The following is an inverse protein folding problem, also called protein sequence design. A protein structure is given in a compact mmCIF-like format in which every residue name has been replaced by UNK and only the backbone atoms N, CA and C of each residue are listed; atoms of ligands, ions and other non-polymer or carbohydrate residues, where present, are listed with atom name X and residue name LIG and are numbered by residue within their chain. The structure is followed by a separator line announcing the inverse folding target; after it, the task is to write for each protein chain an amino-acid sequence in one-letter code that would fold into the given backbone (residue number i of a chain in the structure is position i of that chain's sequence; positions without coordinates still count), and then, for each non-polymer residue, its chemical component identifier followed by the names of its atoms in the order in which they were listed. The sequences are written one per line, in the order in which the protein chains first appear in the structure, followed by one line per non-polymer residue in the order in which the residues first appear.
data_IF_267710684716
#
_entry.id   IF_267710684716
#
_cell.length_a   1.000
_cell.length_b   1.000
_cell.length_c   1.000
_cell.angle_alpha   90.00
_cell.angle_beta   90.00
_cell.angle_gamma   90.00
#
_symmetry.space_group_name_H-M   'P 1'
#
loop_
_entity.id
_entity.type
_entity.pdbx_description
1 polymer ?
#
# COMPACT_ATOMS: atom_id res chain seq x y z
N UNK A 1 17.16 -57.35 -34.09
CA UNK A 1 18.25 -56.24 -32.74
C UNK A 1 17.48 -54.75 -33.45
N UNK A 2 16.79 -54.55 -34.65
CA UNK A 2 15.74 -53.44 -34.51
C UNK A 2 14.84 -52.83 -33.86
N UNK A 3 13.82 -54.02 -33.30
CA UNK A 3 13.20 -53.49 -32.52
C UNK A 3 13.48 -52.94 -31.31
N UNK A 4 14.27 -52.59 -30.40
CA UNK A 4 15.12 -52.17 -29.40
C UNK A 4 15.38 -51.47 -29.04
N UNK A 5 15.66 -50.51 -30.44
CA UNK A 5 16.02 -49.24 -30.43
C UNK A 5 15.11 -47.70 -30.59
N UNK A 6 14.11 -48.66 -31.15
CA UNK A 6 12.66 -47.69 -31.35
C UNK A 6 12.13 -47.57 -29.71
N UNK A 7 12.20 -48.41 -28.59
CA UNK A 7 11.81 -48.57 -27.00
C UNK A 7 12.14 -47.16 -27.00
N UNK A 8 14.12 -47.14 -26.78
CA UNK A 8 14.87 -46.33 -25.68
C UNK A 8 14.72 -44.79 -26.34
N UNK A 9 13.94 -44.50 -27.37
CA UNK A 9 13.95 -43.15 -28.28
C UNK A 9 11.99 -42.49 -27.59
N UNK A 10 11.39 -43.72 -27.22
CA UNK A 10 9.98 -43.26 -26.99
C UNK A 10 9.89 -42.98 -25.43
N UNK A 11 11.10 -43.17 -24.64
CA UNK A 11 11.14 -42.82 -23.26
C UNK A 11 11.86 -42.07 -22.93
N UNK A 12 12.88 -41.08 -23.54
CA UNK A 12 13.41 -40.13 -23.57
C UNK A 12 12.76 -39.26 -23.62
N UNK A 13 11.51 -38.95 -24.41
CA UNK A 13 10.43 -38.06 -24.97
C UNK A 13 9.59 -38.02 -23.64
N UNK A 14 9.01 -38.63 -22.93
CA UNK A 14 8.42 -38.59 -21.78
C UNK A 14 9.18 -38.00 -20.39
N UNK A 15 10.58 -37.76 -20.53
CA UNK A 15 11.12 -37.02 -19.53
C UNK A 15 11.42 -35.61 -19.75
N UNK A 16 10.40 -35.12 -20.95
CA UNK A 16 10.69 -33.57 -20.86
C UNK A 16 9.60 -33.09 -19.56
N UNK A 17 10.83 -33.20 -18.66
CA UNK A 17 10.21 -31.90 -17.19
C UNK A 17 9.81 -31.01 -17.89
N UNK A 18 8.47 -30.28 -17.97
CA UNK A 18 8.26 -29.56 -18.60
C UNK A 18 8.79 -28.25 -17.38
N UNK A 19 9.41 -27.33 -17.45
CA UNK A 19 9.98 -26.59 -16.69
C UNK A 19 9.21 -25.26 -16.45
N UNK A 20 8.25 -25.20 -15.25
CA UNK A 20 7.41 -24.54 -14.88
C UNK A 20 7.64 -23.06 -15.39
N UNK A 21 7.06 -22.37 -16.19
CA UNK A 21 7.01 -21.02 -16.53
C UNK A 21 7.06 -20.20 -15.42
N UNK A 22 7.68 -18.80 -15.06
CA UNK A 22 7.41 -17.93 -13.86
C UNK A 22 6.26 -17.28 -13.96
N UNK A 23 5.27 -17.27 -14.62
CA UNK A 23 4.05 -17.07 -14.60
C UNK A 23 3.70 -18.37 -13.81
N UNK A 24 3.08 -19.80 -13.81
CA UNK A 24 2.90 -20.96 -13.33
C UNK A 24 3.66 -20.87 -12.08
N UNK A 25 4.47 -20.65 -11.78
CA UNK A 25 5.39 -20.36 -10.09
C UNK A 25 4.74 -19.54 -9.48
N UNK A 26 4.37 -18.39 -10.57
CA UNK A 26 4.19 -17.28 -9.41
C UNK A 26 2.70 -17.78 -8.95
N UNK A 27 1.52 -18.19 -10.14
CA UNK A 27 0.33 -19.15 -9.92
C UNK A 27 0.19 -19.98 -8.49
N UNK A 28 1.09 -20.34 -8.64
CA UNK A 28 1.48 -21.47 -7.40
C UNK A 28 2.00 -21.06 -5.89
N UNK A 29 2.61 -19.72 -5.89
CA UNK A 29 2.27 -19.34 -4.79
C UNK A 29 1.21 -18.30 -3.92
N UNK A 30 0.63 -17.76 -4.95
CA UNK A 30 -0.23 -16.86 -4.59
C UNK A 30 -1.51 -17.72 -4.41
N UNK A 31 -2.08 -18.24 -5.61
CA UNK A 31 -3.53 -18.93 -5.43
C UNK A 31 -3.96 -19.56 -4.39
N UNK A 32 -3.16 -19.92 -3.48
CA UNK A 32 -3.26 -20.97 -1.94
C UNK A 32 -3.63 -19.74 -0.95
N UNK A 33 -2.41 -18.84 -0.98
CA UNK A 33 -2.87 -17.50 -0.41
C UNK A 33 -3.81 -17.10 -0.15
N UNK A 34 -4.63 -16.52 -1.58
CA UNK A 34 -5.52 -15.79 -1.62
C UNK A 34 -7.02 -16.40 -1.38
N UNK A 35 -7.09 -17.91 -1.79
CA UNK A 35 -8.06 -18.80 -1.35
C UNK A 35 -8.07 -18.95 0.32
N UNK A 36 -7.43 -19.07 1.09
CA UNK A 36 -6.95 -19.08 2.45
C UNK A 36 -7.83 -17.97 2.63
N UNK A 37 -8.00 -16.73 1.98
CA UNK A 37 -8.22 -15.52 2.67
C UNK A 37 -10.40 -14.93 2.28
N UNK A 38 -10.66 -15.95 1.07
CA UNK A 38 -12.29 -16.17 0.59
C UNK A 38 -13.16 -16.81 1.38
N UNK A 39 -14.57 -16.41 1.70
CA UNK A 39 -15.66 -17.22 2.17
C UNK A 39 -15.73 -18.60 1.48
N UNK A 40 -15.59 -18.29 0.32
CA UNK A 40 -15.77 -19.29 -0.89
C UNK A 40 -14.78 -19.69 -1.90
N UNK A 41 -13.69 -20.37 -1.22
CA UNK A 41 -12.50 -20.56 -2.57
C UNK A 41 -12.91 -20.97 -3.21
N UNK A 42 -13.64 -22.60 -3.57
CA UNK A 42 -14.05 -23.08 -4.30
C UNK A 42 -14.76 -22.39 -5.59
N UNK A 43 -15.47 -21.30 -5.37
CA UNK A 43 -15.31 -20.32 -6.31
C UNK A 43 -14.60 -19.13 -7.12
N UNK A 44 -13.55 -19.78 -6.07
CA UNK A 44 -12.45 -18.75 -6.76
C UNK A 44 -12.15 -19.23 -8.15
N UNK A 45 -11.74 -17.80 -9.16
CA UNK A 45 -11.33 -18.21 -10.51
C UNK A 45 -10.75 -17.07 -11.23
N UNK A 46 -9.55 -17.24 -11.62
CA UNK A 46 -8.66 -16.07 -12.19
C UNK A 46 -8.90 -15.42 -13.57
N UNK A 47 -9.95 -14.49 -13.50
CA UNK A 47 -9.76 -13.46 -14.40
C UNK A 47 -8.98 -12.89 -15.47
N UNK A 48 -8.20 -12.05 -14.70
CA UNK A 48 -7.38 -11.35 -15.39
C UNK A 48 -5.51 -12.13 -14.52
N UNK A 49 -4.39 -11.99 -15.02
CA UNK A 49 -3.27 -12.30 -14.62
C UNK A 49 -2.02 -11.80 -15.02
N UNK A 50 -0.64 -10.75 -14.66
CA UNK A 50 0.32 -10.22 -15.44
C UNK A 50 1.44 -10.21 -14.34
N UNK A 51 2.44 -10.70 -14.66
CA UNK A 51 3.85 -10.86 -13.69
C UNK A 51 4.71 -10.06 -14.38
N UNK A 52 5.23 -9.00 -14.04
CA UNK A 52 6.10 -8.36 -14.26
C UNK A 52 7.58 -8.08 -13.65
N UNK A 53 8.37 -8.34 -14.22
CA UNK A 53 10.02 -7.65 -13.45
C UNK A 53 10.02 -6.34 -12.58
N UNK A 54 10.34 -6.43 -11.28
CA UNK A 54 10.45 -5.24 -10.80
C UNK A 54 12.04 -5.09 -10.27
N UNK A 55 12.06 -3.89 -10.21
CA UNK A 55 13.61 -3.11 -10.25
C UNK A 55 13.63 -2.08 -9.25
N UNK A 56 15.34 -1.86 -8.47
CA UNK A 56 15.13 -1.49 -7.39
C UNK A 56 14.80 -0.23 -7.14
N UNK A 57 15.00 0.76 -8.84
CA UNK A 57 14.69 1.89 -8.91
C UNK A 57 13.22 2.18 -9.37
N UNK A 58 12.61 1.47 -9.60
CA UNK A 58 10.91 1.63 -9.94
C UNK A 58 9.74 1.69 -9.02
N UNK A 59 8.85 3.00 -9.03
CA UNK A 59 7.82 2.38 -7.62
C UNK A 59 7.38 0.95 -7.72
N UNK A 60 7.66 -0.04 -8.17
CA UNK A 60 6.79 -1.26 -7.53
C UNK A 60 8.00 -2.05 -7.14
N UNK A 61 8.92 -1.11 -6.73
CA UNK A 61 10.26 -2.10 -5.73
C UNK A 61 8.47 -2.09 -4.32
N UNK A 62 8.57 -3.39 -3.77
CA UNK A 62 8.09 -3.65 -2.71
C UNK A 62 8.26 -2.74 -1.30
N UNK A 63 9.52 -2.31 -1.52
CA UNK A 63 9.86 -1.38 0.10
C UNK A 63 9.41 0.00 -0.36
N UNK A 64 9.51 0.32 -1.67
CA UNK A 64 9.12 1.82 -1.97
C UNK A 64 7.67 2.01 -1.72
N UNK A 65 6.59 0.69 -2.69
CA UNK A 65 5.36 0.79 -2.63
C UNK A 65 4.82 0.73 -1.03
N UNK A 66 5.76 -0.03 -0.27
CA UNK A 66 4.91 -0.20 1.56
C UNK A 66 5.07 1.03 1.97
N UNK A 67 6.47 1.98 1.70
CA UNK A 67 6.59 3.25 2.18
C UNK A 67 5.40 4.33 1.65
N UNK A 68 5.30 4.19 0.40
CA UNK A 68 4.00 4.82 -0.41
C UNK A 68 2.73 4.77 0.21
N UNK A 69 2.60 3.46 0.22
CA UNK A 69 1.08 2.80 1.20
C UNK A 69 1.03 2.93 2.03
N UNK A 70 1.99 3.17 3.51
CA UNK A 70 2.20 3.22 4.87
C UNK A 70 1.92 5.11 5.55
N UNK A 71 2.67 5.83 4.21
CA UNK A 71 2.65 7.19 4.14
C UNK A 71 1.59 7.82 4.13
N UNK A 72 0.97 7.99 2.83
CA UNK A 72 -0.70 7.41 2.30
C UNK A 72 -1.53 7.56 3.09
N UNK A 73 -1.74 6.69 3.91
CA UNK A 73 -2.45 5.99 5.17
C UNK A 73 -2.09 7.40 6.06
N UNK A 74 -1.06 7.52 6.65
CA UNK A 74 -0.66 8.61 7.70
C UNK A 74 -1.16 9.68 7.45
N UNK A 75 -1.20 10.24 6.23
CA UNK A 75 -1.09 11.52 5.51
C UNK A 75 -3.12 11.86 5.68
N UNK A 76 -3.59 10.92 5.18
CA UNK A 76 -5.14 10.86 4.82
C UNK A 76 -5.88 10.69 6.74
N UNK A 77 -5.08 10.11 7.77
CA UNK A 77 -5.28 10.35 8.93
C UNK A 77 -5.01 12.02 9.42
N UNK A 78 -3.94 12.46 8.96
CA UNK A 78 -3.23 13.87 9.30
C UNK A 78 -4.28 14.67 8.56
N UNK A 79 -4.59 14.48 7.01
CA UNK A 79 -5.86 15.62 7.05
C UNK A 79 -7.48 15.76 7.58
N UNK A 80 -7.32 14.41 7.79
CA UNK A 80 -8.87 14.23 8.79
C UNK A 80 -8.88 15.17 10.00
N UNK A 81 -8.11 14.90 11.00
CA UNK A 81 -7.41 15.30 11.86
C UNK A 81 -7.38 16.82 11.64
N UNK A 82 -6.69 17.43 11.10
CA UNK A 82 -6.35 18.68 10.45
C UNK A 82 -8.13 19.21 10.31
N UNK A 83 -8.53 18.70 9.36
CA UNK A 83 -10.09 19.35 9.15
C UNK A 83 -10.91 19.42 10.41
N UNK A 84 -11.23 18.17 11.26
CA UNK A 84 -11.68 18.26 11.99
C UNK A 84 -11.05 19.27 13.14
N UNK A 85 -9.94 19.85 13.19
CA UNK A 85 -9.58 21.05 14.21
C UNK A 85 -10.60 22.29 13.61
N UNK A 86 -10.40 22.40 12.52
CA UNK A 86 -10.77 23.75 11.73
C UNK A 86 -12.18 23.36 12.11
N UNK A 87 -12.63 22.83 11.55
CA UNK A 87 -14.56 22.46 11.76
C UNK A 87 -14.46 23.26 13.10
N UNK A 88 -14.05 22.63 14.20
CA UNK A 88 -14.22 22.79 15.60
C UNK A 88 -13.55 24.48 16.09
N UNK A 89 -12.62 24.75 15.27
CA UNK A 89 -12.45 26.10 15.45
C UNK A 89 -13.49 27.00 14.92
N UNK A 90 -13.98 26.51 13.83
CA UNK A 90 -15.00 27.24 13.15
C UNK A 90 -16.29 27.69 13.85
N UNK A 91 -16.72 26.61 14.33
CA UNK A 91 -17.71 26.44 15.70
C UNK A 91 -17.24 26.98 16.76
N UNK A 92 -16.20 26.94 17.34
CA UNK A 92 -15.94 27.50 18.64
C UNK A 92 -16.15 29.29 18.61
N UNK A 93 -15.46 29.96 17.23
CA UNK A 93 -15.94 31.00 16.66
C UNK A 93 -17.47 32.15 16.72
N UNK A 94 -18.12 30.66 16.41
CA UNK A 94 -19.42 31.29 16.16
C UNK A 94 -19.80 31.62 17.72
N UNK A 95 -19.62 31.28 18.77
CA UNK A 95 -20.08 31.64 19.91
C UNK A 95 -19.03 32.31 21.09
N UNK A 96 -17.66 32.81 20.20
CA UNK A 96 -17.15 33.96 20.95
C UNK A 96 -17.06 35.12 20.59
N UNK A 97 -18.30 35.12 19.08
CA UNK A 97 -18.18 36.55 18.63
C UNK A 97 -19.41 36.80 19.66
N UNK A 98 -20.11 36.70 20.56
CA UNK A 98 -21.60 36.82 21.24
C UNK A 98 -20.97 38.07 22.24
N UNK A 99 -21.50 39.49 21.79
CA UNK A 99 -21.40 40.68 22.29
C UNK A 99 -21.47 40.74 23.78
N UNK A 100 -20.53 40.66 24.27
CA UNK A 100 -19.96 40.79 26.14
C UNK A 100 -20.91 40.19 26.68
N UNK A 101 -22.14 39.14 26.61
CA UNK A 101 -23.02 38.51 27.44
C UNK A 101 -23.28 37.17 26.99
N UNK A 102 -22.25 36.50 26.81
CA UNK A 102 -22.15 34.52 27.03
C UNK A 102 -23.07 34.11 28.31
N UNK A 103 -24.43 33.46 27.36
CA UNK A 103 -25.01 32.86 28.87
C UNK A 103 -24.24 31.27 28.91
N UNK A 104 -24.54 30.71 30.21
CA UNK A 104 -23.95 29.90 30.64
C UNK A 104 -23.98 28.53 29.68
N UNK A 105 -24.76 28.01 28.54
CA UNK A 105 -25.15 27.80 27.31
C UNK A 105 -24.11 27.86 26.84
N UNK A 106 -23.54 29.08 26.03
CA UNK A 106 -23.03 29.35 25.24
C UNK A 106 -21.21 29.09 25.33
N UNK A 107 -20.89 29.26 26.92
CA UNK A 107 -19.44 28.83 27.43
C UNK A 107 -19.81 27.24 27.04
N UNK A 108 -20.61 26.63 27.60
CA UNK A 108 -20.59 24.73 27.46
C UNK A 108 -20.25 24.90 25.68
N UNK A 109 -20.79 25.50 25.37
CA UNK A 109 -20.73 24.87 23.59
C UNK A 109 -19.11 25.36 23.31
N UNK A 110 -18.50 26.31 23.52
CA UNK A 110 -17.50 26.61 23.32
C UNK A 110 -16.02 25.90 23.69
N UNK A 111 -16.41 25.56 25.56
CA UNK A 111 -15.14 24.83 25.83
C UNK A 111 -15.67 23.18 25.45
N UNK A 112 -16.51 22.95 24.84
CA UNK A 112 -16.44 21.61 24.37
C UNK A 112 -16.09 21.65 22.78
N UNK A 113 -16.55 22.97 22.20
CA UNK A 113 -15.91 22.84 21.01
C UNK A 113 -13.91 22.98 20.94
N UNK A 114 -13.73 24.03 21.93
CA UNK A 114 -12.34 24.28 22.18
C UNK A 114 -11.32 22.53 22.82
N UNK A 115 -12.13 21.77 23.43
CA UNK A 115 -11.70 20.44 23.92
C UNK A 115 -11.47 19.61 22.06
N UNK A 116 -12.75 19.85 21.56
CA UNK A 116 -12.22 19.04 20.44
C UNK A 116 -11.09 19.38 19.63
N UNK A 117 -11.12 20.97 19.00
CA UNK A 117 -10.17 21.43 18.58
C UNK A 117 -8.83 20.96 18.78
N UNK A 118 -8.37 21.21 20.35
CA UNK A 118 -7.06 20.68 21.30
C UNK A 118 -7.00 19.05 21.14
N UNK A 119 -7.70 18.05 20.91
CA UNK A 119 -7.89 16.84 20.91
C UNK A 119 -7.44 16.83 19.47
N UNK A 120 -8.20 17.21 18.06
CA UNK A 120 -7.75 16.78 17.11
C UNK A 120 -6.38 17.69 16.72
N UNK A 121 -5.93 18.62 16.97
CA UNK A 121 -4.55 19.13 17.07
C UNK A 121 -3.79 18.09 17.41
N UNK A 122 -3.51 17.83 18.79
CA UNK A 122 -2.70 16.50 19.26
C UNK A 122 -3.13 15.29 18.27
N UNK A 123 -4.03 14.93 18.16
CA UNK A 123 -3.86 13.71 16.66
C UNK A 123 -3.30 13.73 15.17
N UNK A 124 -3.58 15.25 15.22
CA UNK A 124 -3.08 15.83 13.70
C UNK A 124 -1.16 15.95 13.83
N UNK A 125 -0.82 16.65 14.93
CA UNK A 125 0.76 16.45 15.87
C UNK A 125 1.26 15.00 15.34
N UNK A 126 0.41 14.06 16.41
CA UNK A 126 1.24 12.82 16.44
C UNK A 126 0.89 12.31 14.80
N UNK A 127 0.52 12.17 14.26
CA UNK A 127 0.39 11.96 12.85
C UNK A 127 1.66 12.63 11.63
N UNK A 128 1.71 14.12 11.60
CA UNK A 128 2.48 14.33 11.74
C UNK A 128 4.06 13.93 12.15
N UNK A 129 4.39 13.84 13.30
CA UNK A 129 5.39 12.77 13.89
C UNK A 129 5.60 11.59 13.18
N UNK A 130 4.72 10.90 12.76
CA UNK A 130 4.88 9.58 12.10
C UNK A 130 5.31 9.35 10.78
N UNK A 131 4.53 10.70 9.95
CA UNK A 131 5.06 10.84 9.19
C UNK A 131 6.19 10.98 8.62
N UNK A 132 7.11 11.71 9.48
CA UNK A 132 8.31 12.13 9.77
C UNK A 132 9.08 11.03 9.43
N UNK A 133 9.04 10.29 11.03
CA UNK A 133 9.03 9.30 11.53
C UNK A 133 9.54 8.16 10.25
N UNK A 134 8.63 7.96 9.24
CA UNK A 134 8.75 7.39 8.11
C UNK A 134 9.90 7.43 7.44
N UNK A 135 9.81 8.58 6.87
CA UNK A 135 10.81 9.31 6.10
C UNK A 135 12.23 9.11 6.71
N UNK A 136 12.30 9.33 8.34
CA UNK A 136 13.87 9.11 8.41
C UNK A 136 13.83 7.75 8.67
N UNK A 137 13.11 6.53 8.97
CA UNK A 137 13.22 5.20 8.46
C UNK A 137 13.43 4.66 7.18
N UNK A 138 12.75 5.40 6.69
CA UNK A 138 13.17 5.16 5.15
C UNK A 138 13.74 5.67 4.10
N UNK A 139 14.93 7.01 5.09
CA UNK A 139 15.72 7.59 4.42
C UNK A 139 16.89 6.51 3.35
N UNK A 140 17.94 5.90 3.76
CA UNK A 140 18.36 4.86 3.05
C UNK A 140 17.60 4.45 1.65
N UNK A 141 16.37 3.53 1.61
CA UNK A 141 15.86 3.49 0.69
C UNK A 141 15.46 4.13 -0.31
N UNK A 142 14.84 5.83 0.12
CA UNK A 142 14.75 7.16 -0.56
C UNK A 142 15.87 7.58 -1.66
N UNK A 143 17.29 7.14 -1.21
CA UNK A 143 18.13 7.30 -1.75
C UNK A 143 18.80 6.63 -2.05
N UNK A 144 18.32 5.37 -2.12
CA UNK A 144 19.20 4.31 -3.10
C UNK A 144 18.24 4.49 -4.20
N UNK A 145 16.96 4.12 -4.04
CA UNK A 145 15.78 4.37 -5.55
C UNK A 145 16.36 5.79 -6.07
N UNK A 146 16.93 6.78 -5.72
CA UNK A 146 16.88 8.12 -7.07
C UNK A 146 18.46 7.81 -7.23
N UNK A 147 19.14 6.80 -6.66
CA UNK A 147 20.81 6.70 -7.38
C UNK A 147 21.02 5.87 -8.68
N UNK A 148 19.63 5.74 -9.29
CA UNK A 148 19.80 5.14 -10.91
C UNK A 148 20.52 3.74 -10.65
N UNK A 149 20.64 3.02 -9.42
CA UNK A 149 21.24 1.51 -9.88
C UNK A 149 19.54 0.55 -10.00
N UNK A 150 19.71 0.32 -11.54
CA UNK A 150 18.36 -0.88 -11.96
C UNK A 150 18.91 -1.93 -11.76
N UNK A 151 18.66 -2.75 -10.47
CA UNK A 151 18.60 -4.13 -10.00
C UNK A 151 17.76 -4.98 -10.55
N UNK A 152 17.56 -6.08 -11.09
CA UNK A 152 16.37 -6.93 -11.14
C UNK A 152 16.19 -7.82 -9.25
N UNK A 153 15.19 -7.04 -8.67
CA UNK A 153 14.76 -7.57 -7.31
C UNK A 153 14.02 -8.38 -7.32
N UNK A 154 13.15 -8.93 -8.24
CA UNK A 154 11.85 -9.73 -7.96
C UNK A 154 10.78 -9.68 -8.97
N UNK A 155 9.51 -9.82 -9.02
CA UNK A 155 8.40 -10.01 -9.65
C UNK A 155 7.24 -9.35 -8.85
N UNK A 156 6.39 -8.95 -9.71
CA UNK A 156 5.07 -7.96 -8.96
C UNK A 156 4.02 -9.07 -10.29
N UNK A 157 2.95 -9.68 -9.46
CA UNK A 157 1.93 -10.32 -9.84
C UNK A 157 0.83 -9.27 -9.44
N UNK A 158 0.03 -8.67 -10.72
CA UNK A 158 -0.74 -8.08 -10.55
C UNK A 158 -2.55 -8.32 -11.03
N UNK A 159 -3.28 -9.22 -10.59
CA UNK A 159 -4.42 -10.03 -10.99
C UNK A 159 -5.81 -10.04 -10.35
N UNK A 160 -6.82 -10.17 -11.35
CA UNK A 160 -8.35 -10.24 -10.63
C UNK A 160 -8.95 -11.51 -10.81
N UNK A 161 -9.85 -11.73 -10.10
CA UNK A 161 -10.57 -13.05 -9.92
C UNK A 161 -11.98 -12.83 -9.79
N UNK A 162 -12.76 -13.54 -9.97
CA UNK A 162 -14.00 -13.98 -9.59
C UNK A 162 -13.62 -15.04 -8.30
N UNK A 163 -15.08 -14.15 -7.73
CA UNK A 163 -15.68 -15.29 -6.48
C UNK A 163 -17.30 -14.79 -6.08
N UNK A 164 -17.59 -15.62 -5.05
CA UNK A 164 -19.04 -15.27 -4.19
C UNK A 164 -19.00 -14.94 -2.97
N UNK A 165 -19.60 -13.92 -2.46
CA UNK A 165 -20.20 -13.42 -1.27
C UNK A 165 -20.46 -14.06 -0.51
N UNK A 166 -20.64 -14.00 0.71
CA UNK A 166 -21.18 -14.71 1.84
C UNK A 166 -23.00 -14.66 1.04
N UNK A 167 -23.46 -13.93 0.96
CA UNK A 167 -25.00 -13.58 0.54
C UNK A 167 -25.03 -14.58 -1.25
N UNK A 168 -24.03 -15.49 -1.71
CA UNK A 168 -24.62 -16.26 -2.83
C UNK A 168 -24.44 -15.04 -3.97
N UNK A 169 -23.62 -13.79 -4.04
CA UNK A 169 -24.07 -12.75 -5.29
C UNK A 169 -22.38 -13.22 -5.54
N UNK A 170 -21.84 -13.49 -7.06
CA UNK A 170 -20.62 -13.19 -7.86
C UNK A 170 -20.37 -11.86 -7.36
N UNK A 171 -18.79 -11.51 -7.14
CA UNK A 171 -17.96 -10.46 -7.06
C UNK A 171 -17.01 -10.97 -7.78
N UNK A 172 -16.37 -9.62 -7.82
CA UNK A 172 -14.84 -9.57 -8.50
C UNK A 172 -13.78 -9.06 -7.14
N UNK A 173 -12.84 -9.76 -7.32
CA UNK A 173 -11.43 -9.13 -6.56
C UNK A 173 -10.30 -8.71 -7.36
N UNK A 174 -9.67 -7.73 -6.86
CA UNK A 174 -8.30 -7.51 -6.77
C UNK A 174 -7.04 -7.21 -6.00
N UNK A 175 -5.95 -8.24 -6.26
CA UNK A 175 -4.41 -8.00 -5.72
C UNK A 175 -3.91 -7.56 -6.35
N UNK A 176 -2.34 -7.10 -5.55
CA UNK A 176 -1.15 -6.99 -6.15
C UNK A 176 -0.39 -8.03 -5.20
N UNK A 177 0.63 -9.41 -5.66
CA UNK A 177 2.19 -9.61 -4.96
C UNK A 177 2.72 -9.64 -5.14
N UNK A 178 4.25 -9.30 -4.41
CA UNK A 178 5.47 -8.95 -4.87
C UNK A 178 6.11 -9.93 -4.28
N UNK A 179 6.71 -10.62 -5.42
CA UNK A 179 8.11 -12.11 -4.95
C UNK A 179 9.06 -12.06 -4.94
N UNK A 180 9.92 -13.05 -4.57
CA UNK A 180 10.83 -12.94 -4.79
C UNK A 180 11.72 -13.31 -6.17
N UNK A 181 13.25 -13.06 -5.83
CA UNK A 181 13.93 -13.32 -7.26
C UNK A 181 13.44 -14.68 -8.09
N UNK A 182 13.75 -15.32 -7.36
CA UNK A 182 13.36 -17.28 -7.74
C UNK A 182 11.77 -17.77 -7.45
N UNK A 183 10.67 -16.66 -7.10
CA UNK A 183 9.43 -16.89 -7.35
C UNK A 183 9.14 -18.43 -6.07
N UNK A 184 10.15 -18.68 -4.95
CA UNK A 184 9.93 -19.46 -3.71
C UNK A 184 8.95 -18.42 -2.53
N UNK A 185 8.75 -17.22 -2.96
CA UNK A 185 7.91 -16.91 -1.37
C UNK A 185 7.51 -15.50 -1.79
N UNK A 186 6.11 -15.10 -1.02
CA UNK A 186 5.41 -13.93 -1.23
C UNK A 186 6.73 -12.93 -0.27
N UNK A 187 6.73 -11.65 -0.74
CA UNK A 187 7.77 -10.80 0.19
C UNK A 187 6.32 -9.72 0.95
N UNK A 188 5.33 -9.44 0.39
CA UNK A 188 4.26 -8.64 0.19
C UNK A 188 3.18 -8.57 -0.70
N UNK A 189 1.95 -8.44 0.03
CA UNK A 189 0.51 -8.17 -0.63
C UNK A 189 -0.12 -6.75 -0.45
N UNK A 190 -0.98 -6.74 -1.66
CA UNK A 190 -1.74 -5.71 -0.93
C UNK A 190 -3.23 -5.88 -1.55
N UNK A 191 -4.02 -5.75 -0.90
CA UNK A 191 -5.31 -6.19 -0.80
C UNK A 191 -5.96 -4.57 -1.41
N UNK A 192 -7.41 -4.92 -1.93
CA UNK A 192 -8.13 -4.01 -2.87
C UNK A 192 -8.67 -3.02 -2.10
N UNK A 193 -9.07 -2.71 -0.76
CA UNK A 193 -8.96 -2.47 0.15
C UNK A 193 -7.96 -1.30 0.58
N UNK A 194 -6.47 -1.59 0.43
CA UNK A 194 -5.66 -0.95 -0.10
C UNK A 194 -5.28 0.26 -0.94
N UNK A 195 -5.78 -0.24 -2.22
CA UNK A 195 -5.47 0.46 -3.50
C UNK A 195 -6.31 2.43 -3.43
N UNK A 196 -7.12 2.34 -2.59
CA UNK A 196 -7.76 3.64 -1.94
C UNK A 196 -6.71 5.12 -1.39
N UNK A 197 -5.08 4.06 -0.63
CA UNK A 197 -4.25 4.56 -0.70
C UNK A 197 -2.67 4.79 -1.92
N UNK A 198 -3.08 4.38 -2.70
CA UNK A 198 -2.67 4.43 -3.98
C UNK A 198 -2.36 5.68 -5.01
N UNK A 199 -3.14 6.99 -3.71
CA UNK A 199 -3.03 8.25 -4.52
C UNK A 199 -1.51 8.88 -5.10
N UNK A 200 -1.04 9.24 -5.79
CA UNK A 200 0.19 9.91 -6.07
C UNK A 200 -0.13 11.12 -5.51
N UNK A 201 -0.97 11.79 -5.89
CA UNK A 201 -1.40 13.40 -5.48
C UNK A 201 -0.80 13.55 -4.35
N UNK A 202 -1.20 12.74 -3.08
CA UNK A 202 -0.80 12.92 -1.79
C UNK A 202 0.63 13.25 -1.77
N UNK A 203 1.61 12.63 -2.45
CA UNK A 203 2.86 12.39 -2.19
C UNK A 203 3.47 14.05 -2.87
N UNK A 204 3.30 14.69 -3.57
CA UNK A 204 3.32 15.97 -3.91
C UNK A 204 2.42 17.33 -2.93
N UNK A 205 1.92 16.88 -2.01
CA UNK A 205 1.08 18.08 -1.34
C UNK A 205 1.58 17.16 0.35
N UNK A 206 2.35 16.02 0.53
CA UNK A 206 3.35 15.93 1.53
C UNK A 206 4.59 16.71 1.49
N UNK A 207 4.99 16.68 0.23
CA UNK A 207 6.57 17.17 -0.17
C UNK A 207 6.63 18.47 0.21
N UNK A 208 4.99 19.40 -0.04
CA UNK A 208 4.92 21.00 -0.03
C UNK A 208 4.35 20.93 1.48
N UNK A 209 3.60 20.66 2.34
CA UNK A 209 3.47 20.40 3.39
C UNK A 209 4.48 20.48 4.65
N UNK A 210 5.24 19.62 4.40
CA UNK A 210 6.58 19.19 5.31
C UNK A 210 8.00 19.99 4.89
N UNK A 211 7.74 20.47 3.46
CA UNK A 211 9.46 20.77 2.87
C UNK A 211 10.43 21.49 3.81
N UNK A 212 9.98 21.63 5.18
CA UNK A 212 10.88 22.66 5.92
C UNK A 212 11.85 21.03 6.47
N UNK A 213 11.10 20.48 7.54
CA UNK A 213 11.31 18.91 7.97
C UNK A 213 11.67 17.82 7.06
N UNK A 214 11.29 18.08 6.00
CA UNK A 214 11.64 16.68 5.09
C UNK A 214 13.79 17.85 4.23
N UNK A 215 13.84 18.84 4.30
CA UNK A 215 14.86 19.46 4.16
C UNK A 215 16.07 19.17 5.16
N UNK A 216 15.29 19.03 6.39
CA UNK A 216 16.47 18.92 7.65
C UNK A 216 16.46 17.29 7.37
N UNK A 217 15.59 16.43 7.53
CA UNK A 217 15.40 15.06 7.10
C UNK A 217 16.91 14.52 6.01
N UNK A 218 16.89 15.17 5.03
CA UNK A 218 17.70 14.92 4.05
C UNK A 218 19.06 15.92 3.77
N UNK A 219 19.04 16.53 4.57
CA UNK A 219 20.40 17.48 4.30
C UNK A 219 21.69 16.79 4.47
N UNK A 220 22.16 15.93 4.82
CA UNK A 220 23.57 15.19 4.81
C UNK A 220 23.54 14.12 3.59
N UNK A 221 22.14 14.26 2.48
CA UNK A 221 22.33 13.43 1.29
C UNK A 221 22.67 14.86 0.23
N UNK A 222 24.18 14.37 -0.71
CA UNK A 222 24.12 14.76 -1.30
C UNK A 222 23.67 14.73 -2.45
N UNK A 223 23.17 15.59 -3.33
CA UNK A 223 22.96 15.12 -5.03
C UNK A 223 23.73 14.80 -5.80
#
# INVERSE_FOLDING_TARGET
MKKIFLLSISIALMASCSVKTNEEKARELIVPDVKEHLIKPEKFDIAEFRLDSCFSDQPQNPDMFKFALDLNKIYSEYKEYTEEAERAESYMAIYEDSYGYQSAHEKLRENKYRTEMEKAQRKASAAKDKILQLYKDNKQLLVDANSGKHEFIGWVATFSFRTETAGGHDTMGGAMYFLDKDLTKIIHHVSEDDFKYLDDSNIEDIKYEFEEDLREIFKDVRP
#
